data_IF_977286640589
#
_entry.id   IF_977286640589
#
_cell.length_a   1.000
_cell.length_b   1.000
_cell.length_c   1.000
_cell.angle_alpha   90.00
_cell.angle_beta   90.00
_cell.angle_gamma   90.00
#
_symmetry.space_group_name_H-M   'P 1'
#
loop_
_entity.id
_entity.type
_entity.pdbx_description
1 polymer ?
#
# COMPACT_ATOMS: atom_id res chain seq x y z
N UNK A 1 54.34 19.45 -6.89
CA UNK A 1 55.33 20.24 -7.72
C UNK A 1 56.75 20.03 -7.58
N UNK A 2 56.99 18.28 -6.74
CA UNK A 2 57.22 17.75 -7.75
C UNK A 2 58.89 17.59 -8.00
N UNK A 3 59.62 17.02 -7.89
CA UNK A 3 61.16 16.61 -7.78
C UNK A 3 61.96 15.56 -7.25
N UNK A 4 61.11 13.99 -7.56
CA UNK A 4 62.34 12.75 -8.16
C UNK A 4 63.56 13.25 -7.45
N UNK A 5 64.32 11.61 -6.83
CA UNK A 5 64.99 10.74 -7.07
C UNK A 5 66.41 11.33 -5.65
N UNK A 6 67.00 10.25 -5.16
CA UNK A 6 68.20 9.78 -4.70
C UNK A 6 67.86 8.56 -3.52
N UNK A 7 68.24 7.35 -4.54
CA UNK A 7 68.95 6.85 -3.89
C UNK A 7 69.68 6.16 -2.91
N UNK A 8 69.82 4.90 -2.61
CA UNK A 8 70.25 3.83 -1.59
C UNK A 8 70.75 2.57 -2.16
N UNK A 9 72.03 2.00 -2.26
CA UNK A 9 72.33 1.40 -2.66
C UNK A 9 73.88 0.83 -1.47
N UNK A 10 74.56 -0.25 -0.80
CA UNK A 10 75.25 -0.23 -0.36
C UNK A 10 75.20 0.15 1.11
N UNK A 11 76.02 -0.81 2.03
CA UNK A 11 76.79 -2.36 1.65
C UNK A 11 77.65 -2.10 3.53
N UNK A 12 78.33 -3.63 3.36
CA UNK A 12 79.28 -3.74 4.04
C UNK A 12 79.13 -4.11 5.79
N UNK A 13 78.86 -5.40 6.17
CA UNK A 13 79.98 -6.64 6.41
C UNK A 13 81.24 -6.02 7.47
N UNK A 14 81.29 -7.63 7.93
CA UNK A 14 82.95 -7.50 8.76
C UNK A 14 82.77 -7.57 10.36
N UNK A 15 83.39 -8.61 10.78
CA UNK A 15 84.20 -9.55 10.82
C UNK A 15 84.44 -10.33 12.20
N UNK A 16 84.17 -11.40 12.82
CA UNK A 16 85.18 -12.28 13.93
C UNK A 16 84.44 -13.79 13.89
N UNK A 17 85.55 -14.51 13.20
CA UNK A 17 86.52 -15.37 13.04
C UNK A 17 86.76 -15.75 14.50
N UNK A 18 87.07 -17.25 14.91
CA UNK A 18 87.22 -18.24 15.41
C UNK A 18 86.31 -19.58 15.88
N UNK A 19 86.17 -20.51 15.40
CA UNK A 19 87.13 -21.59 15.73
C UNK A 19 87.92 -21.89 17.24
N UNK A 20 86.96 -22.78 17.96
CA UNK A 20 87.29 -24.04 17.67
C UNK A 20 86.58 -24.89 18.88
N UNK A 21 86.55 -26.46 18.57
CA UNK A 21 86.49 -27.72 19.62
C UNK A 21 84.58 -27.93 19.96
N UNK A 22 84.98 -29.06 18.79
CA UNK A 22 85.10 -30.45 19.49
C UNK A 22 83.92 -31.05 20.23
N UNK A 23 82.97 -31.70 20.05
CA UNK A 23 82.70 -32.97 20.61
C UNK A 23 81.44 -33.72 19.82
N UNK A 24 81.58 -35.02 20.17
CA UNK A 24 81.41 -35.94 19.35
C UNK A 24 79.26 -36.78 19.43
N UNK A 25 79.11 -37.32 18.23
CA UNK A 25 78.18 -38.30 18.06
C UNK A 25 76.63 -38.44 18.45
N UNK A 26 75.91 -39.26 17.89
CA UNK A 26 74.93 -38.90 17.00
C UNK A 26 73.23 -39.15 17.09
N UNK A 27 72.69 -38.65 16.23
CA UNK A 27 71.19 -38.55 16.25
C UNK A 27 70.81 -40.26 16.12
N UNK A 28 69.28 -39.91 15.99
CA UNK A 28 68.55 -40.87 15.06
C UNK A 28 67.29 -42.07 15.95
N UNK A 29 66.48 -41.49 16.33
CA UNK A 29 65.33 -42.79 16.04
C UNK A 29 64.22 -41.78 16.42
N UNK A 30 64.22 -40.92 17.09
CA UNK A 30 63.12 -40.12 17.96
C UNK A 30 62.29 -38.83 16.77
N UNK A 31 62.72 -38.77 15.95
CA UNK A 31 62.96 -37.49 14.79
C UNK A 31 62.24 -38.02 13.49
N UNK A 32 62.09 -39.31 13.08
CA UNK A 32 61.39 -40.45 12.02
C UNK A 32 59.89 -40.55 12.68
N UNK A 33 59.31 -40.73 13.60
CA UNK A 33 57.77 -41.31 13.96
C UNK A 33 57.01 -39.66 13.98
N UNK A 34 57.49 -38.75 14.50
CA UNK A 34 56.71 -37.31 14.56
C UNK A 34 56.41 -36.76 13.08
N UNK A 35 57.67 -36.87 12.18
CA UNK A 35 57.40 -36.71 10.08
C UNK A 35 56.58 -37.65 9.66
N UNK A 36 56.35 -39.04 10.22
CA UNK A 36 55.41 -40.04 9.46
C UNK A 36 53.67 -39.52 9.88
N UNK A 37 53.87 -39.30 10.58
CA UNK A 37 52.35 -38.21 11.49
C UNK A 37 52.20 -37.27 10.56
N UNK A 38 52.77 -36.57 10.35
CA UNK A 38 52.55 -35.33 9.59
C UNK A 38 52.16 -35.63 8.38
N UNK A 39 53.07 -36.72 7.66
CA UNK A 39 53.18 -36.69 6.13
C UNK A 39 51.75 -37.57 5.60
N UNK A 40 50.64 -38.55 6.69
CA UNK A 40 49.61 -38.85 6.49
C UNK A 40 48.12 -38.36 6.73
N UNK A 41 48.45 -37.09 7.80
CA UNK A 41 47.69 -36.12 8.03
C UNK A 41 47.37 -35.05 7.10
N UNK A 42 48.69 -34.73 6.21
CA UNK A 42 48.98 -33.78 4.79
C UNK A 42 48.38 -34.62 3.54
N UNK A 43 48.01 -35.63 3.73
CA UNK A 43 47.92 -36.30 2.22
C UNK A 43 46.53 -36.85 2.33
N UNK A 44 45.73 -36.92 3.69
CA UNK A 44 44.17 -36.96 3.85
C UNK A 44 43.35 -35.88 3.73
N UNK A 45 44.13 -34.69 4.58
CA UNK A 45 43.28 -33.06 4.44
C UNK A 45 42.56 -32.64 2.87
N UNK A 46 43.58 -33.00 1.59
CA UNK A 46 42.61 -32.32 0.88
C UNK A 46 41.46 -33.34 -0.10
N UNK A 47 41.08 -34.85 0.76
CA UNK A 47 40.39 -35.59 0.42
C UNK A 47 39.14 -35.48 1.19
N UNK A 48 39.15 -35.52 2.51
CA UNK A 48 38.25 -35.15 3.30
C UNK A 48 37.57 -33.61 3.40
N UNK A 49 38.09 -32.46 2.74
CA UNK A 49 37.56 -31.83 2.93
C UNK A 49 36.65 -31.38 1.48
N UNK A 50 36.34 -32.04 0.44
CA UNK A 50 35.29 -32.24 -0.77
C UNK A 50 34.37 -33.36 -0.48
N UNK A 51 34.96 -34.45 0.47
CA UNK A 51 33.83 -35.14 0.37
C UNK A 51 33.10 -34.49 2.01
N UNK A 52 33.28 -33.98 2.55
CA UNK A 52 32.54 -33.31 3.31
C UNK A 52 31.93 -32.19 2.95
N UNK A 53 31.98 -31.47 2.35
CA UNK A 53 31.35 -30.91 1.24
C UNK A 53 30.23 -31.16 0.17
N UNK A 54 30.74 -32.34 0.19
CA UNK A 54 29.70 -33.00 -0.96
C UNK A 54 28.99 -34.20 0.30
N UNK A 55 28.57 -33.95 1.24
CA UNK A 55 27.65 -34.70 2.69
C UNK A 55 27.16 -33.32 3.06
N UNK A 56 27.95 -31.89 2.89
CA UNK A 56 26.40 -31.09 3.06
C UNK A 56 25.15 -30.75 2.53
N UNK A 57 25.25 -31.10 1.80
CA UNK A 57 23.85 -31.28 0.54
C UNK A 57 22.98 -32.33 1.32
N UNK A 58 22.86 -33.65 2.18
CA UNK A 58 22.05 -34.08 2.49
C UNK A 58 21.46 -34.09 4.32
N UNK A 59 22.18 -32.54 4.56
CA UNK A 59 21.37 -32.14 5.71
C UNK A 59 20.93 -30.47 5.38
N UNK A 60 20.61 -30.65 4.06
CA UNK A 60 19.29 -29.75 3.53
C UNK A 60 17.98 -30.74 3.33
N UNK A 61 17.32 -30.69 5.02
CA UNK A 61 15.69 -30.73 4.05
C UNK A 61 15.43 -29.70 3.17
N UNK A 62 16.02 -30.21 1.83
CA UNK A 62 15.09 -29.25 0.76
C UNK A 62 13.41 -29.55 1.22
N UNK A 63 12.91 -28.34 1.72
CA UNK A 63 11.73 -28.38 1.33
C UNK A 63 11.04 -28.93 0.12
N UNK A 64 10.64 -30.17 -0.11
CA UNK A 64 9.73 -30.06 -1.81
C UNK A 64 8.99 -29.83 -1.23
N UNK A 65 8.81 -28.30 -1.44
CA UNK A 65 8.27 -27.12 -1.03
C UNK A 65 8.15 -27.30 -3.41
N UNK A 66 7.27 -28.14 -3.58
CA UNK A 66 5.90 -27.58 -4.61
C UNK A 66 5.33 -27.17 -4.37
N UNK A 67 4.62 -26.04 -4.85
CA UNK A 67 4.38 -25.02 -4.08
C UNK A 67 2.71 -25.74 -3.14
N UNK A 68 2.88 -25.06 -2.22
CA UNK A 68 2.07 -25.78 -1.31
C UNK A 68 0.85 -25.38 -1.21
N UNK A 69 0.57 -24.30 -2.22
CA UNK A 69 -0.38 -23.73 -3.04
C UNK A 69 -1.55 -24.69 -4.08
N UNK A 70 -1.20 -25.82 -4.35
CA UNK A 70 -1.60 -26.60 -5.11
C UNK A 70 -1.96 -28.21 -5.01
N UNK A 71 -1.26 -28.41 -3.46
CA UNK A 71 -1.89 -29.97 -2.92
C UNK A 71 -2.92 -29.81 -2.26
N UNK A 72 -3.94 -30.40 -2.69
CA UNK A 72 -5.81 -30.66 -2.71
C UNK A 72 -5.62 -32.37 -1.69
N UNK A 73 -5.22 -32.23 -0.24
CA UNK A 73 -5.44 -33.27 0.67
C UNK A 73 -6.94 -33.45 0.50
N UNK A 74 -7.54 -34.83 0.28
CA UNK A 74 -8.46 -35.27 0.52
C UNK A 74 -8.94 -35.81 1.87
N UNK A 75 -9.74 -35.01 2.38
CA UNK A 75 -10.45 -35.09 3.88
C UNK A 75 -11.35 -36.28 3.90
N UNK A 76 -11.64 -36.97 4.68
CA UNK A 76 -12.53 -37.93 4.79
C UNK A 76 -13.91 -37.11 4.71
N UNK A 77 -14.73 -38.05 3.84
CA UNK A 77 -16.12 -37.57 2.84
C UNK A 77 -15.87 -36.67 1.51
N UNK A 78 -14.45 -36.56 1.10
CA UNK A 78 -14.91 -35.90 -0.25
C UNK A 78 -14.71 -34.59 -0.04
N UNK A 79 -14.81 -33.69 1.00
CA UNK A 79 -14.08 -32.04 1.71
C UNK A 79 -12.72 -32.46 0.50
N UNK A 80 -12.81 -30.96 -0.01
CA UNK A 80 -11.07 -30.67 -0.20
C UNK A 80 -10.25 -29.74 0.32
N UNK A 81 -9.47 -30.43 1.55
CA UNK A 81 -8.87 -29.51 2.39
C UNK A 81 -7.64 -28.51 1.58
N UNK A 82 -8.04 -27.38 1.32
CA UNK A 82 -7.02 -26.69 0.74
C UNK A 82 -5.89 -26.44 1.73
N UNK A 83 -4.68 -26.42 1.28
CA UNK A 83 -3.03 -26.33 1.78
C UNK A 83 -3.67 -24.76 2.52
N UNK A 84 -2.92 -25.02 4.12
CA UNK A 84 -2.39 -23.51 4.65
C UNK A 84 -2.16 -23.01 3.77
N UNK A 85 -1.22 -23.04 2.65
CA UNK A 85 -0.50 -21.69 1.89
C UNK A 85 -1.55 -21.13 0.97
N UNK A 86 -2.76 -21.98 0.86
CA UNK A 86 -4.06 -21.48 -0.35
C UNK A 86 -4.42 -20.47 0.60
N UNK A 87 -4.98 -20.82 2.01
CA UNK A 87 -5.75 -20.21 2.27
C UNK A 87 -4.90 -18.77 3.33
N UNK A 88 -3.96 -18.96 3.36
CA UNK A 88 -2.96 -17.98 3.73
C UNK A 88 -3.23 -16.49 2.41
N UNK A 89 -2.79 -17.27 1.57
CA UNK A 89 -2.60 -16.40 0.21
C UNK A 89 -3.82 -15.44 -0.26
N UNK A 90 -5.24 -16.56 0.23
CA UNK A 90 -6.65 -15.94 -0.48
C UNK A 90 -7.28 -14.84 0.82
N UNK A 91 -6.33 -14.95 2.26
CA UNK A 91 -6.62 -13.91 3.36
C UNK A 91 -5.62 -13.08 2.75
N UNK A 92 -4.53 -12.78 2.80
CA UNK A 92 -3.69 -11.64 2.27
C UNK A 92 -4.32 -10.96 0.85
N UNK A 93 -5.09 -11.69 0.24
CA UNK A 93 -5.65 -10.83 -1.13
C UNK A 93 -6.69 -10.37 -0.80
N UNK A 94 -7.32 -10.92 0.21
CA UNK A 94 -8.79 -10.27 0.46
C UNK A 94 -8.37 -9.08 1.66
N UNK A 95 -7.47 -9.12 2.53
CA UNK A 95 -7.18 -8.19 3.18
C UNK A 95 -6.91 -6.69 2.81
N UNK A 96 -5.82 -7.40 1.31
CA UNK A 96 -5.62 -6.16 0.88
C UNK A 96 -6.44 -5.12 -0.06
N UNK A 97 -7.90 -5.86 -0.58
CA UNK A 97 -8.67 -5.08 -0.91
C UNK A 97 -10.04 -4.32 -0.10
N UNK A 98 -9.65 -4.90 1.12
CA UNK A 98 -10.57 -4.50 1.63
C UNK A 98 -10.56 -3.01 2.30
N UNK A 99 -9.60 -1.90 2.24
CA UNK A 99 -9.67 -0.56 2.60
C UNK A 99 -10.32 -0.35 1.70
N UNK A 100 -9.83 -0.14 0.12
CA UNK A 100 -11.02 -0.02 -1.14
C UNK A 100 -12.36 -0.17 -0.68
N UNK A 101 -12.51 -1.16 -0.63
CA UNK A 101 -13.67 -1.63 -0.24
C UNK A 101 -14.54 -1.37 0.28
N UNK A 102 -14.19 -0.46 1.68
CA UNK A 102 -15.52 -0.15 2.75
C UNK A 102 -15.21 1.58 2.72
N UNK A 103 -13.71 1.80 2.23
CA UNK A 103 -14.00 3.24 1.45
C UNK A 103 -15.09 3.43 0.55
N UNK A 104 -15.17 3.10 -0.65
CA UNK A 104 -16.04 2.54 -1.68
C UNK A 104 -17.69 2.48 -1.31
N UNK A 105 -18.07 1.90 -0.09
CA UNK A 105 -19.48 1.78 0.96
C UNK A 105 -19.67 3.03 1.54
N UNK A 106 -18.80 3.87 1.92
CA UNK A 106 -19.05 5.35 2.38
C UNK A 106 -19.01 6.75 1.97
N UNK A 107 -19.02 7.54 2.61
CA UNK A 107 -19.07 8.94 2.01
C UNK A 107 -17.95 9.43 1.67
N UNK A 108 -16.69 8.58 1.18
CA UNK A 108 -15.24 8.91 0.98
C UNK A 108 -15.26 9.27 -0.60
N UNK A 109 -15.64 8.43 -1.08
CA UNK A 109 -16.00 8.69 -2.97
C UNK A 109 -15.94 9.93 -3.08
N UNK A 110 -17.46 10.51 -2.57
CA UNK A 110 -18.17 11.95 -3.16
C UNK A 110 -16.67 12.95 -2.38
N UNK A 111 -16.34 13.17 -1.01
CA UNK A 111 -15.58 14.00 -0.47
C UNK A 111 -14.55 14.20 -1.12
N UNK A 112 -13.47 13.11 -1.33
CA UNK A 112 -12.18 13.01 -1.94
C UNK A 112 -12.38 13.71 -3.66
N UNK A 113 -13.61 13.35 -4.27
CA UNK A 113 -13.74 14.29 -5.71
C UNK A 113 -13.66 15.12 -6.04
N UNK A 114 -14.82 15.69 -4.96
CA UNK A 114 -15.09 17.54 -4.85
C UNK A 114 -13.65 18.51 -4.11
N UNK A 115 -13.15 17.33 -3.21
CA UNK A 115 -11.55 18.14 -2.43
C UNK A 115 -10.65 18.17 -3.63
N UNK A 116 -10.27 17.44 -4.85
CA UNK A 116 -9.54 16.74 -5.58
C UNK A 116 -10.10 18.19 -6.69
N UNK A 117 -11.54 17.96 -7.07
CA UNK A 117 -11.59 18.80 -8.17
C UNK A 117 -11.33 20.30 -7.63
N UNK A 118 -11.81 20.76 -6.42
CA UNK A 118 -11.15 22.47 -5.76
C UNK A 118 -10.19 22.89 -6.01
N UNK A 119 -9.39 21.77 -5.63
CA UNK A 119 -7.55 21.74 -6.14
C UNK A 119 -7.39 22.46 -7.21
N UNK A 120 -7.71 21.47 -8.52
CA UNK A 120 -7.70 21.69 -9.74
C UNK A 120 -8.43 23.48 -10.12
N UNK A 121 -9.65 23.63 -9.21
CA UNK A 121 -10.26 24.98 -9.90
C UNK A 121 -9.20 25.83 -9.31
N UNK A 122 -8.58 26.14 -8.38
CA UNK A 122 -7.76 26.88 -7.30
C UNK A 122 -6.60 26.61 -8.34
N UNK A 123 -6.29 25.98 -9.36
CA UNK A 123 -4.91 26.56 -10.11
C UNK A 123 -3.87 25.82 -9.46
N UNK A 124 -3.54 25.29 -7.80
CA UNK A 124 -2.54 25.01 -7.49
C UNK A 124 -2.21 23.36 -7.36
N UNK A 125 -1.52 23.20 -8.17
CA UNK A 125 -1.89 21.36 -8.39
C UNK A 125 -0.98 20.72 -7.71
N UNK A 126 -0.19 21.16 -6.70
CA UNK A 126 0.98 20.45 -6.02
C UNK A 126 0.37 20.91 -4.55
N UNK A 127 -0.36 22.12 -4.24
CA UNK A 127 -0.78 22.47 -2.84
C UNK A 127 -2.37 22.28 -2.89
N UNK A 128 -3.26 22.14 -1.96
CA UNK A 128 -2.49 21.17 -1.30
C UNK A 128 -1.83 19.78 -1.60
N UNK A 129 -1.38 18.82 -0.59
CA UNK A 129 -0.35 17.71 -0.78
C UNK A 129 -1.61 16.54 -0.95
N UNK A 130 -1.87 15.53 -1.80
CA UNK A 130 -2.55 14.88 -1.92
C UNK A 130 -3.03 13.93 -0.41
N UNK A 131 -1.97 13.74 0.20
CA UNK A 131 -2.05 13.06 1.42
C UNK A 131 -2.91 14.18 2.09
N UNK A 132 -2.64 15.06 2.29
CA UNK A 132 -3.93 16.11 3.31
C UNK A 132 -5.06 16.04 2.95
N UNK A 133 -5.03 15.88 1.63
CA UNK A 133 -6.40 15.57 0.77
C UNK A 133 -7.12 14.63 1.37
N UNK A 134 -6.62 13.08 1.48
CA UNK A 134 -7.07 12.10 1.75
C UNK A 134 -7.36 12.41 3.07
N UNK A 135 -6.57 12.48 3.78
CA UNK A 135 -6.47 12.98 5.56
C UNK A 135 -7.80 13.66 5.77
N UNK A 136 -8.28 14.68 5.38
CA UNK A 136 -8.84 15.34 5.29
C UNK A 136 -10.25 14.81 4.66
N UNK A 137 -10.49 13.96 4.13
CA UNK A 137 -11.88 13.24 3.34
C UNK A 137 -11.97 12.04 4.43
N UNK A 138 -10.96 11.83 4.76
CA UNK A 138 -10.87 10.47 5.76
C UNK A 138 -11.78 11.05 7.10
N UNK A 139 -11.23 11.80 7.12
CA UNK A 139 -11.72 12.43 8.87
C UNK A 139 -13.65 12.98 8.72
N UNK A 140 -13.23 13.70 7.31
CA UNK A 140 -15.12 14.09 7.02
C UNK A 140 -15.62 12.80 6.99
N UNK A 141 -15.33 11.82 6.55
CA UNK A 141 -16.40 10.97 6.43
C UNK A 141 -15.90 10.15 7.63
N UNK A 142 -15.49 10.03 8.41
CA UNK A 142 -15.86 9.49 10.26
C UNK A 142 -16.94 10.50 10.90
N UNK A 143 -16.55 11.90 10.31
CA UNK A 143 -17.88 12.87 11.31
C UNK A 143 -19.03 12.52 10.38
N UNK A 144 -19.23 12.22 9.15
CA UNK A 144 -20.20 11.96 8.64
C UNK A 144 -21.26 10.18 8.39
N UNK A 145 -20.03 9.34 8.55
CA UNK A 145 -20.64 8.07 9.15
C UNK A 145 -20.69 7.92 10.46
N UNK A 146 -20.14 8.84 11.53
CA UNK A 146 -20.56 8.35 12.90
C UNK A 146 -21.66 7.54 13.25
N UNK A 147 -23.06 7.77 12.83
CA UNK A 147 -24.08 7.29 12.92
C UNK A 147 -24.65 5.92 12.39
N UNK A 148 -23.70 5.27 11.39
CA UNK A 148 -23.59 4.38 10.70
C UNK A 148 -22.56 3.36 11.75
N UNK A 149 -21.72 3.87 11.62
CA UNK A 149 -20.69 3.03 12.68
C UNK A 149 -21.28 3.09 13.86
N UNK A 150 -21.86 4.19 14.64
CA UNK A 150 -22.26 3.25 16.24
C UNK A 150 -23.58 2.46 15.70
N UNK A 151 -24.64 2.71 14.71
CA UNK A 151 -24.96 1.56 14.33
C UNK A 151 -24.44 0.06 14.29
N UNK A 152 -23.86 0.15 13.15
CA UNK A 152 -22.89 -1.32 13.24
C UNK A 152 -22.31 -1.72 14.42
N UNK A 153 -21.31 -0.94 15.06
CA UNK A 153 -20.69 -1.44 16.37
C UNK A 153 -21.89 -1.87 17.69
N UNK A 154 -23.13 -1.28 17.69
CA UNK A 154 -24.08 -1.44 18.67
C UNK A 154 -24.84 -3.27 18.21
N UNK A 155 -25.28 -3.06 17.06
CA UNK A 155 -26.39 -4.25 16.23
C UNK A 155 -25.35 -5.29 16.13
N UNK A 156 -23.59 -5.58 15.15
CA UNK A 156 -22.91 -6.25 14.95
C UNK A 156 -22.24 -6.80 15.84
N UNK A 157 -21.19 -5.74 16.26
CA UNK A 157 -19.95 -6.36 16.91
C UNK A 157 -19.75 -6.16 18.84
N UNK A 158 -20.84 -5.88 19.39
CA UNK A 158 -21.42 -5.77 20.39
C UNK A 158 -22.07 -6.92 21.15
N UNK A 159 -22.76 -7.35 19.84
CA UNK A 159 -23.39 -8.86 20.50
C UNK A 159 -22.49 -9.87 20.24
N UNK A 160 -21.80 -9.82 19.41
CA UNK A 160 -20.89 -10.71 18.60
C UNK A 160 -19.75 -11.06 20.03
N UNK A 161 -18.96 -9.83 20.20
CA UNK A 161 -18.01 -9.86 21.62
C UNK A 161 -18.75 -10.67 23.07
N UNK A 162 -20.28 -10.22 23.00
CA UNK A 162 -20.53 -10.59 24.42
C UNK A 162 -21.40 -12.32 24.05
N UNK A 163 -20.83 -13.06 22.60
CA UNK A 163 -21.26 -14.55 22.42
C UNK A 163 -22.70 -14.66 22.25
N UNK A 164 -23.28 -13.42 21.97
CA UNK A 164 -25.00 -13.52 21.58
C UNK A 164 -25.34 -14.03 20.77
N UNK A 165 -24.33 -13.65 19.38
CA UNK A 165 -24.83 -13.55 18.26
C UNK A 165 -23.60 -14.41 17.28
N UNK A 166 -23.96 -15.59 16.37
CA UNK A 166 -22.68 -15.93 15.47
C UNK A 166 -22.25 -14.99 14.40
N UNK A 167 -20.96 -15.26 14.15
CA UNK A 167 -20.11 -14.94 12.89
C UNK A 167 -21.13 -14.32 11.90
N UNK A 168 -21.69 -15.18 11.58
CA UNK A 168 -22.28 -14.82 10.30
C UNK A 168 -23.46 -13.73 10.30
N UNK A 169 -24.33 -13.92 11.43
CA UNK A 169 -25.25 -13.03 11.92
C UNK A 169 -24.73 -11.57 12.24
N UNK A 170 -23.75 -11.43 12.95
CA UNK A 170 -22.54 -9.96 13.07
C UNK A 170 -22.43 -9.68 11.85
N UNK A 171 -22.01 -10.26 11.04
CA UNK A 171 -21.33 -9.65 9.49
C UNK A 171 -22.69 -9.22 9.12
N UNK A 172 -23.88 -9.94 9.27
CA UNK A 172 -25.21 -9.10 8.00
C UNK A 172 -25.48 -7.93 8.88
N UNK A 173 -25.75 -8.04 10.22
CA UNK A 173 -26.28 -7.06 11.27
C UNK A 173 -25.40 -5.84 11.17
N UNK A 174 -24.03 -6.04 11.35
CA UNK A 174 -22.81 -4.77 10.66
C UNK A 174 -23.22 -3.97 9.54
N UNK A 175 -23.27 -5.17 8.63
CA UNK A 175 -23.41 -4.30 7.07
C UNK A 175 -25.08 -3.67 6.75
N UNK A 176 -26.31 -4.56 7.62
CA UNK A 176 -27.53 -3.48 7.13
C UNK A 176 -27.50 -1.78 7.22
N UNK A 177 -27.14 -1.59 7.91
CA UNK A 177 -26.68 -0.13 8.26
C UNK A 177 -26.07 0.90 6.87
N UNK A 178 -24.81 0.39 6.37
CA UNK A 178 -23.70 0.68 5.52
C UNK A 178 -25.38 0.36 4.00
N UNK A 179 -25.79 -0.65 4.45
CA UNK A 179 -26.63 -0.89 3.24
C UNK A 179 -28.12 -0.13 2.91
N UNK A 180 -28.34 0.31 4.29
CA UNK A 180 -29.62 1.38 4.57
C UNK A 180 -28.57 3.12 4.17
N UNK A 181 -27.91 3.38 4.60
CA UNK A 181 -27.08 4.38 4.29
C UNK A 181 -26.92 4.45 2.50
N UNK A 182 -26.20 3.54 1.89
CA UNK A 182 -26.34 3.55 0.34
C UNK A 182 -27.18 3.86 -0.75
N UNK A 183 -28.71 3.23 -0.08
CA UNK A 183 -29.86 2.95 0.01
C UNK A 183 -30.51 4.25 -0.59
N UNK A 184 -30.40 5.03 0.73
CA UNK A 184 -30.74 6.34 0.83
C UNK A 184 -29.81 7.51 -0.34
N UNK A 185 -28.82 7.34 -0.46
CA UNK A 185 -27.88 8.66 -1.25
C UNK A 185 -27.91 7.59 -2.77
N UNK A 186 -28.18 6.72 -3.07
CA UNK A 186 -28.12 6.23 -4.44
C UNK A 186 -29.78 6.22 -5.07
N UNK A 187 -29.21 7.33 -6.66
CA UNK A 187 -30.63 7.36 -7.20
C UNK A 187 -31.04 6.24 -7.78
N UNK A 188 -32.47 6.48 -8.12
CA UNK A 188 -33.88 5.19 -8.33
C UNK A 188 -32.82 4.79 -10.15
N UNK A 189 -32.84 6.12 -10.57
CA UNK A 189 -32.09 5.98 -12.34
C UNK A 189 -30.69 4.71 -12.65
N UNK A 190 -29.80 4.84 -11.15
CA UNK A 190 -28.61 4.61 -11.30
C UNK A 190 -28.99 2.96 -10.69
N UNK A 191 -29.57 2.46 -9.72
CA UNK A 191 -30.54 1.48 -9.17
C UNK A 191 -30.86 0.95 -10.39
N UNK A 192 -31.55 1.09 -11.12
CA UNK A 192 -32.88 0.56 -12.36
C UNK A 192 -31.67 0.48 -12.99
N UNK A 193 -30.97 0.78 -13.74
CA UNK A 193 -29.89 0.91 -14.71
C UNK A 193 -28.95 -0.66 -14.72
N UNK A 194 -28.41 -0.69 -13.45
CA UNK A 194 -28.05 -1.59 -12.58
C UNK A 194 -28.89 -3.03 -12.75
N UNK A 195 -30.06 -2.86 -12.24
CA UNK A 195 -30.76 -3.93 -11.84
C UNK A 195 -30.92 -4.51 -13.25
N UNK A 196 -31.27 -3.63 -15.15
CA UNK A 196 -31.61 -4.01 -16.30
C UNK A 196 -30.65 -4.66 -16.63
N UNK A 197 -29.04 -3.93 -16.44
CA UNK A 197 -27.94 -4.67 -16.68
C UNK A 197 -27.37 -6.12 -15.94
N UNK A 198 -28.02 -6.12 -15.00
CA UNK A 198 -27.69 -7.29 -14.18
C UNK A 198 -29.34 -8.71 -14.32
N UNK A 199 -29.72 -8.41 -15.41
CA UNK A 199 -31.29 -9.19 -15.21
C UNK A 199 -31.67 -9.56 -14.03
N UNK A 200 -31.85 -8.77 -12.60
CA UNK A 200 -32.10 -8.98 -11.78
C UNK A 200 -33.71 -9.32 -11.58
N UNK A 201 -34.04 -10.39 -10.97
CA UNK A 201 -35.43 -10.79 -10.85
C UNK A 201 -36.35 -9.16 -10.47
N UNK A 202 -37.38 -8.90 -10.54
CA UNK A 202 -38.61 -7.98 -9.79
C UNK A 202 -38.09 -8.03 -8.02
N UNK A 203 -37.44 -6.49 -7.73
CA UNK A 203 -37.61 -6.72 -6.25
C UNK A 203 -38.68 -6.22 -5.87
N UNK A 204 -38.93 -6.42 -4.98
CA UNK A 204 -40.15 -6.25 -4.08
C UNK A 204 -39.94 -4.85 -3.25
N UNK A 205 -38.93 -5.11 -2.34
CA UNK A 205 -38.52 -3.75 -1.47
C UNK A 205 -37.08 -3.40 -1.58
N UNK A 206 -36.51 -2.55 -0.84
CA UNK A 206 -35.19 -1.78 -0.55
C UNK A 206 -34.23 -2.93 -0.23
N UNK A 207 -34.75 -3.45 1.09
CA UNK A 207 -34.22 -4.79 1.86
C UNK A 207 -33.65 -5.92 0.49
N UNK A 208 -34.25 -6.15 -0.49
CA UNK A 208 -34.19 -7.37 -1.15
C UNK A 208 -33.03 -7.04 -2.71
N UNK A 209 -32.55 -5.74 -2.29
CA UNK A 209 -31.59 -5.80 -3.20
C UNK A 209 -29.48 -5.67 -2.52
N UNK A 210 -28.93 -7.00 -3.38
CA UNK A 210 -28.13 -7.55 -3.51
C UNK A 210 -27.22 -6.40 -3.06
N UNK A 211 -26.02 -6.44 -2.80
CA UNK A 211 -24.82 -5.63 -2.27
C UNK A 211 -23.98 -5.84 -3.75
N UNK A 212 -23.93 -6.73 -4.09
CA UNK A 212 -23.62 -7.02 -5.89
C UNK A 212 -23.78 -5.99 -6.63
N UNK A 213 -25.29 -5.54 -6.62
CA UNK A 213 -25.81 -4.35 -7.44
C UNK A 213 -25.80 -2.92 -6.98
N UNK A 214 -25.97 -3.55 -5.58
CA UNK A 214 -26.27 -1.78 -4.93
C UNK A 214 -25.00 -1.22 -4.75
N UNK A 215 -23.89 -1.78 -4.80
CA UNK A 215 -22.17 -0.55 -4.02
C UNK A 215 -21.60 -0.49 -5.79
N UNK A 216 -22.19 -0.64 -7.17
CA UNK A 216 -21.62 -0.26 -7.91
C UNK A 216 -22.68 0.87 -8.64
N UNK A 217 -24.14 0.77 -7.74
CA UNK A 217 -24.69 1.44 -8.49
C UNK A 217 -24.83 3.07 -7.18
N UNK A 218 -24.90 3.05 -6.39
CA UNK A 218 -23.88 3.53 -5.58
C UNK A 218 -22.96 4.42 -5.81
N UNK A 219 -21.88 3.71 -5.87
CA UNK A 219 -20.53 4.16 -6.39
C UNK A 219 -20.80 5.68 -7.53
N UNK A 220 -21.62 5.01 -8.80
CA UNK A 220 -21.62 5.83 -10.06
C UNK A 220 -23.01 6.86 -9.81
N UNK A 221 -23.44 7.25 -8.69
CA UNK A 221 -24.23 7.95 -7.82
C UNK A 221 -23.66 8.66 -7.33
N UNK A 222 -22.29 8.21 -6.54
CA UNK A 222 -21.67 9.32 -5.77
C UNK A 222 -20.74 10.07 -6.47
N UNK A 223 -20.63 9.34 -7.60
CA UNK A 223 -19.38 9.83 -8.61
C UNK A 223 -20.12 11.18 -9.56
N UNK A 224 -21.47 10.92 -9.79
CA UNK A 224 -22.00 11.65 -10.70
C UNK A 224 -22.53 13.12 -9.60
N UNK A 225 -22.89 12.87 -8.63
CA UNK A 225 -23.09 14.03 -7.67
C UNK A 225 -22.07 14.53 -7.02
N UNK A 226 -20.69 13.63 -6.79
CA UNK A 226 -19.43 14.87 -6.44
C UNK A 226 -19.31 15.36 -7.97
N UNK A 227 -18.99 14.93 -8.60
CA UNK A 227 -18.65 15.91 -10.06
C UNK A 227 -19.75 17.15 -10.51
N UNK A 228 -21.23 17.20 -10.21
CA UNK A 228 -21.41 17.94 -10.01
C UNK A 228 -21.61 19.11 -8.96
N UNK A 229 -21.19 18.89 -7.57
CA UNK A 229 -20.72 19.77 -6.43
C UNK A 229 -19.45 20.59 -7.20
N UNK A 230 -18.29 19.38 -7.30
CA UNK A 230 -17.34 20.23 -8.24
C UNK A 230 -17.02 20.57 -9.17
N UNK A 231 -18.18 20.73 -10.30
CA UNK A 231 -18.64 21.77 -11.40
C UNK A 231 -18.85 22.93 -10.98
N UNK A 232 -19.82 22.78 -10.05
CA UNK A 232 -20.32 24.23 -9.15
C UNK A 232 -19.98 24.95 -8.45
N UNK A 233 -18.53 24.38 -7.91
CA UNK A 233 -17.22 24.93 -7.42
C UNK A 233 -16.37 25.59 -8.09
N UNK A 234 -16.59 24.95 -9.85
CA UNK A 234 -15.46 25.07 -10.54
C UNK A 234 -15.94 26.41 -11.16
N UNK A 235 -17.20 27.10 -11.34
CA UNK A 235 -17.71 27.93 -11.88
C UNK A 235 -17.23 29.15 -12.08
N UNK A 236 -17.22 30.06 -9.94
CA UNK A 236 -16.61 31.32 -10.05
C UNK A 236 -15.15 30.90 -10.62
N UNK A 237 -14.28 29.87 -10.33
CA UNK A 237 -12.50 29.87 -10.59
C UNK A 237 -12.39 30.07 -12.01
N UNK A 238 -13.63 29.59 -12.94
CA UNK A 238 -14.27 29.90 -14.44
C UNK A 238 -13.63 30.95 -14.89
N UNK A 239 -14.52 31.80 -14.19
CA UNK A 239 -15.39 33.27 -14.47
C UNK A 239 -13.83 34.20 -14.31
N UNK A 240 -13.20 33.57 -13.01
CA UNK A 240 -12.06 34.65 -12.96
C UNK A 240 -11.05 34.45 -14.43
N UNK A 241 -10.77 33.09 -14.44
CA UNK A 241 -9.66 33.06 -15.89
C UNK A 241 -10.17 33.81 -16.58
N UNK A 242 -11.19 33.80 -17.13
CA UNK A 242 -12.13 34.28 -18.63
C UNK A 242 -11.68 35.74 -18.51
N UNK A 243 -11.87 36.16 -16.98
CA UNK A 243 -11.82 37.53 -17.11
C UNK A 243 -10.48 38.13 -17.07
N UNK A 244 -9.86 37.45 -16.15
CA UNK A 244 -8.23 37.80 -16.42
C UNK A 244 -7.34 37.43 -17.67
N UNK A 245 -8.15 36.19 -18.47
CA UNK A 245 -7.48 36.31 -19.71
C UNK A 245 -7.87 37.39 -21.26
N UNK A 246 -8.99 37.70 -20.98
CA UNK A 246 -9.80 38.92 -21.89
C UNK A 246 -8.49 40.13 -21.84
N UNK A 247 -8.63 40.81 -20.14
CA UNK A 247 -7.63 41.67 -19.76
C UNK A 247 -5.99 41.43 -20.28
N UNK A 248 -5.25 40.62 -19.95
CA UNK A 248 -4.06 40.18 -20.40
C UNK A 248 -3.93 40.13 -21.91
N UNK A 249 -4.97 39.57 -22.65
CA UNK A 249 -5.07 39.53 -24.44
C UNK A 249 -5.45 41.00 -24.79
N UNK A 250 -6.29 41.96 -24.11
CA UNK A 250 -6.06 43.11 -24.30
C UNK A 250 -5.22 43.90 -24.01
N UNK A 251 -4.27 43.65 -23.16
CA UNK A 251 -2.74 44.60 -22.67
C UNK A 251 -1.85 44.04 -23.99
N UNK A 252 -1.78 42.82 -24.58
CA UNK A 252 -0.77 42.25 -25.57
C UNK A 252 0.15 41.73 -24.99
N UNK A 253 0.12 41.01 -23.98
CA UNK A 253 1.10 39.88 -23.42
C UNK A 253 0.35 38.62 -23.39
N UNK A 254 0.54 38.45 -24.78
CA UNK A 254 0.82 36.94 -25.20
C UNK A 254 1.39 35.69 -24.71
N UNK A 255 2.46 36.05 -24.17
CA UNK A 255 3.63 35.45 -23.68
C UNK A 255 3.15 34.66 -22.13
N UNK A 256 2.61 35.61 -21.29
CA UNK A 256 2.10 35.22 -19.97
C UNK A 256 0.89 34.28 -20.13
N UNK A 257 0.83 33.04 -19.66
CA UNK A 257 -0.18 31.94 -18.95
C UNK A 257 -1.20 32.94 -18.04
N UNK A 258 -2.61 33.34 -18.56
CA UNK A 258 -3.66 33.97 -18.01
C UNK A 258 -3.52 32.69 -16.31
N UNK A 259 -3.50 31.62 -16.42
CA UNK A 259 -3.41 31.05 -15.40
C UNK A 259 -2.34 31.45 -13.89
N UNK A 260 -1.22 31.98 -14.47
CA UNK A 260 -0.29 32.28 -13.17
C UNK A 260 -0.67 33.68 -12.58
N UNK A 261 -1.50 34.44 -12.87
CA UNK A 261 -1.66 35.59 -13.05
C UNK A 261 -3.09 35.64 -12.24
N UNK A 262 -4.12 34.66 -12.66
CA UNK A 262 -5.41 34.50 -11.89
C UNK A 262 -5.63 33.79 -10.53
N UNK A 263 -3.96 33.20 -10.25
CA UNK A 263 -3.74 32.31 -9.07
C UNK A 263 -4.32 33.31 -7.93
N UNK A 264 -3.52 34.45 -7.83
CA UNK A 264 -3.35 35.19 -6.68
C UNK A 264 -4.87 35.60 -5.99
N UNK A 265 -5.67 36.06 -7.00
CA UNK A 265 -6.96 36.27 -7.11
C UNK A 265 -7.89 35.67 -6.65
N UNK A 266 -7.78 34.24 -7.09
CA UNK A 266 -8.97 32.64 -7.24
C UNK A 266 -8.15 32.66 -5.64
N UNK A 267 -7.01 32.95 -5.01
CA UNK A 267 -6.94 32.19 -3.86
C UNK A 267 -7.28 33.28 -2.90
N UNK A 268 -7.62 34.68 -3.33
CA UNK A 268 -7.96 36.39 -2.65
C UNK A 268 -9.30 36.17 -2.11
N UNK A 269 -10.17 35.39 -3.42
CA UNK A 269 -11.44 35.09 -3.21
C UNK A 269 -12.05 33.91 -2.39
N UNK A 270 -11.04 32.91 -2.33
CA UNK A 270 -11.52 31.60 -1.88
C UNK A 270 -11.06 31.63 -0.08
N UNK A 271 -10.05 32.97 0.45
CA UNK A 271 -10.00 33.21 1.85
C UNK A 271 -10.83 33.72 1.97
N UNK A 272 -11.62 35.21 1.17
CA UNK A 272 -12.42 36.03 1.65
C UNK A 272 -14.03 35.19 1.94
N UNK A 273 -14.23 34.42 1.07
CA UNK A 273 -15.44 33.74 1.41
C UNK A 273 -15.35 32.57 2.46
N UNK A 274 -14.63 32.46 3.08
CA UNK A 274 -14.09 31.41 3.63
C UNK A 274 -14.67 30.07 3.11
N UNK A 275 -13.85 29.83 1.95
CA UNK A 275 -14.22 28.57 0.81
C UNK A 275 -13.97 27.04 1.75
N UNK A 276 -13.46 26.88 2.27
CA UNK A 276 -13.00 25.70 3.50
C UNK A 276 -14.01 25.24 4.05
N UNK A 277 -14.81 26.46 5.01
CA UNK A 277 -15.87 26.48 5.79
C UNK A 277 -17.18 26.04 4.76
N UNK A 278 -17.20 27.01 3.72
CA UNK A 278 -18.29 26.58 3.14
C UNK A 278 -18.42 25.38 2.62
N UNK A 279 -17.27 24.41 1.77
CA UNK A 279 -16.91 23.22 0.96
C UNK A 279 -17.44 22.38 1.81
N UNK A 280 -16.81 22.35 3.55
CA UNK A 280 -16.86 21.08 3.98
C UNK A 280 -17.92 20.84 4.53
N UNK A 281 -19.11 22.65 5.05
CA UNK A 281 -20.27 22.88 5.83
C UNK A 281 -21.36 21.83 4.63
N UNK A 282 -20.93 22.54 2.98
CA UNK A 282 -21.82 21.85 1.95
C UNK A 282 -22.03 20.35 2.14
N UNK A 283 -20.89 20.06 1.81
CA UNK A 283 -20.37 18.51 1.67
C UNK A 283 -21.29 17.34 3.05
N UNK A 284 -20.74 18.09 4.22
CA UNK A 284 -21.70 17.59 5.38
C UNK A 284 -23.14 17.36 5.51
N UNK A 285 -23.81 18.22 4.46
CA UNK A 285 -25.01 18.85 4.52
C UNK A 285 -25.54 17.95 3.66
N UNK A 286 -25.03 17.25 2.66
CA UNK A 286 -25.05 16.68 1.52
C UNK A 286 -25.72 15.57 1.42
N UNK A 287 -25.02 14.93 2.81
CA UNK A 287 -25.43 13.58 3.47
C UNK A 287 -26.52 13.43 4.05
N UNK A 288 -27.31 14.51 4.38
CA UNK A 288 -28.51 14.51 5.51
C UNK A 288 -29.51 14.57 4.58
#
# INVERSE_FOLDING_TARGET
>A
MDAQRGCARGFHALSRVSSHASSSAPASIATRVVKRAAHVASRVAPLAVPALMLALPTLSFAQTAGLPAFNTSPGPNGGTTYSLSVQTMLLLTMLSFLPAMVLMMTSFTRIIIVLSLLRQALGAPTTPPNQVLVGLALFLTLFVMSPVLDKAYNDGYKPFSEGTIQMDEAVKRGVAPFKAFMLKQTRESDLALFARISHAAPMQGPEDVPLSLLVPSFVTSELKTGFQIGFTVFIPFVIIDMVVASVLMSMGMMMISPATISLPFKLMLFVLVDGWQLIVGSLAQSFT
#
